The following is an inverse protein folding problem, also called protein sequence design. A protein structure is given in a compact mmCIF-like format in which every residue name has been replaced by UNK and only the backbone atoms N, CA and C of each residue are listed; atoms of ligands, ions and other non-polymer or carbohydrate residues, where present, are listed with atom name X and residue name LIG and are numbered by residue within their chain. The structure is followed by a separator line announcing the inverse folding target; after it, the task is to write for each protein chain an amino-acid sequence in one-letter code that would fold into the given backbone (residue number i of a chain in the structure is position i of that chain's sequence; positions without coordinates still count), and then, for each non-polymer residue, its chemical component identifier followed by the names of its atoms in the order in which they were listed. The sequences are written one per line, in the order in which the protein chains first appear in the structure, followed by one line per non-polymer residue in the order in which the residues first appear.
data_IF_849626912712
#
_entry.id   IF_849626912712
#
_cell.length_a   1.000
_cell.length_b   1.000
_cell.length_c   1.000
_cell.angle_alpha   90.00
_cell.angle_beta   90.00
_cell.angle_gamma   90.00
#
_symmetry.space_group_name_H-M   'P 1'
#
loop_
_entity.id
_entity.type
_entity.pdbx_description
1 polymer ?
#
# COMPACT_ATOMS: atom_id res chain seq x y z
N UNK A 1 -15.29 -25.98 0.74
CA UNK A 1 -14.80 -26.01 -0.76
C UNK A 1 -13.90 -25.36 -0.64
N UNK A 2 -12.14 -25.26 -0.67
CA UNK A 2 -11.01 -24.37 -1.14
C UNK A 2 -10.65 -23.58 -1.21
N UNK A 3 -10.71 -22.19 -0.98
CA UNK A 3 -10.65 -21.69 -2.01
C UNK A 3 -8.95 -21.66 -2.43
N UNK A 4 -9.08 -21.05 -4.43
CA UNK A 4 -7.37 -21.56 -4.81
C UNK A 4 -6.78 -19.89 -3.75
N UNK A 5 -5.53 -20.52 -3.51
CA UNK A 5 -4.45 -20.00 -2.74
C UNK A 5 -4.25 -18.29 -4.03
N UNK A 6 -3.90 -17.16 -3.68
CA UNK A 6 -4.13 -16.05 -4.20
C UNK A 6 -2.91 -16.03 -5.07
N UNK A 7 -2.88 -15.58 -6.58
CA UNK A 7 -2.10 -15.62 -7.21
C UNK A 7 -0.88 -14.23 -7.12
N UNK A 8 -0.14 -14.73 -7.51
CA UNK A 8 0.98 -13.57 -7.41
C UNK A 8 2.27 -12.96 -8.33
N UNK A 9 2.63 -11.94 -8.59
CA UNK A 9 3.54 -11.84 -9.64
C UNK A 9 4.45 -11.36 -8.90
N UNK A 10 5.98 -12.59 -9.11
CA UNK A 10 6.97 -12.60 -8.82
C UNK A 10 7.89 -11.21 -9.03
N UNK A 11 8.09 -10.26 -8.09
CA UNK A 11 8.61 -8.75 -8.85
C UNK A 11 10.36 -9.13 -8.08
N UNK A 12 11.59 -8.60 -9.51
CA UNK A 12 12.89 -8.39 -8.71
C UNK A 12 13.12 -7.68 -9.50
N UNK A 13 14.15 -6.35 -8.94
CA UNK A 13 15.00 -5.58 -9.96
C UNK A 13 16.05 -5.18 -9.10
N UNK A 14 17.09 -5.26 -9.20
CA UNK A 14 18.16 -4.90 -8.52
C UNK A 14 18.31 -5.78 -7.22
N UNK A 15 18.00 -4.80 -5.85
CA UNK A 15 18.18 -5.71 -4.80
C UNK A 15 16.66 -6.11 -3.78
N UNK A 16 15.71 -5.14 -4.77
CA UNK A 16 14.25 -5.25 -4.37
C UNK A 16 13.19 -6.48 -4.99
N UNK A 17 12.67 -6.84 -3.72
CA UNK A 17 11.77 -8.20 -4.45
C UNK A 17 10.63 -7.99 -3.35
N UNK A 18 9.43 -8.73 -4.61
CA UNK A 18 8.42 -8.18 -3.70
C UNK A 18 7.63 -9.76 -4.59
N UNK A 19 6.07 -10.07 -3.70
CA UNK A 19 5.38 -10.70 -4.51
C UNK A 19 4.12 -9.92 -4.71
N UNK A 20 3.56 -9.72 -5.85
CA UNK A 20 2.60 -8.91 -6.03
C UNK A 20 1.46 -9.60 -6.55
N UNK A 21 0.19 -9.13 -5.41
CA UNK A 21 -1.23 -9.72 -6.02
C UNK A 21 -1.24 -9.77 -7.45
N UNK A 22 -1.87 -10.56 -8.20
CA UNK A 22 -2.03 -10.07 -9.22
C UNK A 22 -3.96 -9.38 -9.54
N UNK A 23 -4.47 -9.74 -8.56
CA UNK A 23 -5.77 -9.51 -8.32
C UNK A 23 -6.41 -8.54 -7.58
N UNK A 24 -5.19 -7.65 -7.32
CA UNK A 24 -5.02 -6.07 -6.70
C UNK A 24 -5.09 -4.88 -7.38
N UNK A 25 -5.99 -3.70 -7.50
CA UNK A 25 -5.58 -2.39 -8.03
C UNK A 25 -3.98 -1.71 -7.36
N UNK A 26 -3.17 -0.80 -7.85
CA UNK A 26 -2.37 -0.35 -6.99
C UNK A 26 -2.68 1.34 -7.63
N UNK A 27 -2.41 2.21 -6.84
CA UNK A 27 -2.40 3.48 -7.15
C UNK A 27 -0.49 4.06 -7.17
N UNK A 28 -0.89 5.06 -8.25
CA UNK A 28 0.48 5.76 -8.04
C UNK A 28 0.89 6.34 -7.40
N UNK A 29 0.48 6.55 -5.94
CA UNK A 29 1.87 6.58 -4.58
C UNK A 29 1.74 5.65 -3.58
N UNK A 30 1.86 4.21 -3.97
CA UNK A 30 1.95 2.90 -3.72
C UNK A 30 1.29 2.48 -2.55
N UNK A 31 0.05 2.56 -2.25
CA UNK A 31 -0.80 1.61 -1.71
C UNK A 31 -1.56 0.90 -2.90
N UNK A 32 -2.20 -0.44 -2.22
CA UNK A 32 -2.85 -1.11 -3.03
C UNK A 32 -4.20 -1.56 -2.73
N UNK A 33 -5.07 -2.07 -3.15
CA UNK A 33 -6.51 -2.44 -3.07
C UNK A 33 -6.90 -3.35 -3.85
N UNK A 34 -7.77 -3.91 -2.32
CA UNK A 34 -8.07 -5.84 -2.60
C UNK A 34 -10.36 -5.74 -2.13
N UNK A 35 -10.32 -5.91 -3.41
CA UNK A 35 -12.04 -6.36 -3.35
C UNK A 35 -11.94 -7.35 -2.67
N UNK A 36 -12.93 -7.03 -1.55
CA UNK A 36 -13.10 -8.22 -0.53
C UNK A 36 -14.08 -8.88 -0.64
N UNK A 37 -15.12 -10.09 -0.49
CA UNK A 37 -16.17 -10.82 -0.81
C UNK A 37 -17.57 -10.11 -0.54
N UNK A 38 -17.99 -9.45 0.12
CA UNK A 38 -19.11 -8.50 0.92
C UNK A 38 -18.69 -7.54 0.17
N UNK A 39 -17.88 -6.91 -1.30
CA UNK A 39 -17.56 -5.82 -2.15
C UNK A 39 -17.30 -4.84 -1.78
N UNK A 40 -16.48 -4.75 -0.24
CA UNK A 40 -15.97 -3.17 0.55
C UNK A 40 -14.28 -3.57 0.01
N UNK A 41 -13.58 -2.87 0.14
CA UNK A 41 -12.25 -2.94 -0.21
C UNK A 41 -11.30 -2.54 0.87
N UNK A 42 -10.15 -3.03 1.08
CA UNK A 42 -9.03 -3.25 1.95
C UNK A 42 -7.58 -2.40 1.14
N UNK A 43 -7.23 -1.52 1.95
CA UNK A 43 -6.58 -0.76 0.93
C UNK A 43 -4.87 -0.97 2.40
N UNK A 44 -3.93 -0.92 1.78
CA UNK A 44 -3.02 -1.07 2.51
C UNK A 44 -1.58 -0.58 1.49
N UNK A 45 -0.59 -0.12 1.91
CA UNK A 45 0.69 0.06 1.49
C UNK A 45 1.54 -1.04 0.63
N UNK A 46 2.07 -0.68 -0.22
CA UNK A 46 3.01 -1.80 -1.05
C UNK A 46 4.44 -2.17 -0.26
N UNK A 47 4.73 -3.54 -0.43
CA UNK A 47 6.50 -3.62 -0.12
C UNK A 47 7.47 -2.65 -0.41
N UNK A 48 7.04 -1.99 -1.68
CA UNK A 48 7.69 -0.75 -1.83
C UNK A 48 7.83 -0.22 -1.21
N UNK A 49 6.67 0.66 -0.50
CA UNK A 49 6.19 1.69 0.33
C UNK A 49 6.90 1.23 1.87
N UNK A 50 6.78 -0.20 2.09
CA UNK A 50 7.29 -0.23 3.39
C UNK A 50 8.52 -0.13 3.46
N UNK A 51 9.26 -0.46 2.51
CA UNK A 51 10.88 -0.31 2.24
C UNK A 51 11.25 1.23 2.24
N UNK A 52 10.44 1.86 1.79
CA UNK A 52 11.14 3.53 1.90
C UNK A 52 10.55 3.92 2.92
N UNK A 53 9.65 3.18 3.82
CA UNK A 53 9.34 3.80 5.45
C UNK A 53 10.31 3.09 6.30
N UNK A 54 10.72 2.07 5.92
CA UNK A 54 11.63 1.02 7.07
C UNK A 54 10.19 0.37 8.00
N UNK A 55 11.42 0.05 9.11
CA UNK A 55 9.87 -0.73 10.07
C UNK A 55 8.73 0.21 10.80
N UNK A 56 8.17 -0.08 10.76
CA UNK A 56 6.48 0.69 11.18
C UNK A 56 6.41 1.13 12.63
N UNK A 57 6.98 2.11 13.08
CA UNK A 57 6.80 2.26 14.69
C UNK A 57 5.34 2.60 14.69
N UNK A 58 4.07 3.43 14.40
CA UNK A 58 2.82 3.80 14.98
C UNK A 58 1.72 3.89 13.24
N UNK A 59 0.45 3.93 13.35
CA UNK A 59 -0.09 4.66 12.35
C UNK A 59 -1.15 5.30 13.18
N UNK A 60 -1.83 6.82 12.33
CA UNK A 60 -2.83 7.16 13.91
C UNK A 60 -3.85 7.82 12.15
N UNK A 61 -4.91 8.13 12.66
CA UNK A 61 -6.13 8.28 12.17
C UNK A 61 -6.77 9.47 12.45
N UNK A 62 -7.28 10.21 11.08
CA UNK A 62 -7.58 11.38 11.06
C UNK A 62 -9.39 11.92 11.01
N UNK A 63 -9.65 10.08 10.34
CA UNK A 63 -11.05 9.80 9.74
C UNK A 63 -11.88 9.11 10.97
N UNK A 64 -13.00 8.80 11.03
CA UNK A 64 -13.80 7.45 11.87
C UNK A 64 -14.33 6.97 10.86
N UNK A 65 -14.94 5.20 11.21
CA UNK A 65 -16.04 4.58 10.66
C UNK A 65 -17.17 5.57 10.55
N UNK A 66 -17.55 5.59 9.37
CA UNK A 66 -18.84 6.29 8.86
C UNK A 66 -18.28 7.87 8.21
N UNK A 67 -17.24 7.77 8.00
CA UNK A 67 -17.15 8.54 7.47
C UNK A 67 -17.06 9.15 6.06
N UNK A 68 -17.37 10.09 5.71
CA UNK A 68 -17.51 10.58 3.77
C UNK A 68 -15.88 10.66 3.32
N UNK A 69 -15.45 9.63 2.50
CA UNK A 69 -14.12 10.35 2.47
C UNK A 69 -13.93 9.96 0.68
N UNK A 70 -12.81 10.96 0.21
CA UNK A 70 -12.46 10.75 -0.90
C UNK A 70 -11.27 10.78 -1.30
N UNK A 71 -11.12 9.99 -2.95
CA UNK A 71 -9.46 10.02 -3.42
C UNK A 71 -9.13 10.88 -3.61
N UNK A 72 -7.34 11.14 -2.86
CA UNK A 72 -6.75 12.32 -2.24
C UNK A 72 -7.03 12.44 -1.31
N UNK A 73 -7.55 12.57 -0.68
CA UNK A 73 -8.09 12.95 0.76
C UNK A 73 -6.94 11.86 1.93
N UNK A 74 -6.11 13.35 2.69
CA UNK A 74 -5.15 12.60 3.74
C UNK A 74 -5.66 12.20 5.07
N UNK A 75 -6.13 10.93 5.69
CA UNK A 75 -6.67 10.34 6.33
C UNK A 75 -6.07 9.68 7.51
N UNK A 76 -5.06 10.03 7.61
CA UNK A 76 -3.95 9.97 8.24
C UNK A 76 -2.71 9.34 7.68
N UNK A 77 -1.57 8.57 8.90
CA UNK A 77 -0.67 9.01 8.35
C UNK A 77 0.33 7.29 9.08
N UNK A 78 1.75 7.01 8.28
CA UNK A 78 2.27 5.94 8.96
C UNK A 78 3.53 6.38 9.36
N UNK A 79 3.97 6.46 10.56
CA UNK A 79 5.29 6.23 10.96
C UNK A 79 6.13 5.46 10.84
N UNK A 80 7.59 4.84 10.02
CA UNK A 80 8.64 4.41 9.67
C UNK A 80 9.93 4.97 10.59
N UNK A 81 11.02 3.78 10.73
CA UNK A 81 12.23 4.67 11.21
C UNK A 81 12.82 5.05 10.24
N UNK A 82 12.50 5.32 8.44
CA UNK A 82 13.39 6.01 8.17
C UNK A 82 12.39 7.17 8.00
N UNK A 83 10.99 7.40 7.70
CA UNK A 83 10.19 8.13 7.02
C UNK A 83 8.56 8.12 8.10
N UNK A 84 8.08 9.41 7.46
CA UNK A 84 6.72 9.51 7.87
C UNK A 84 5.66 9.84 6.46
N UNK A 85 5.15 9.36 6.57
CA UNK A 85 4.06 9.72 4.86
C UNK A 85 2.31 9.66 5.77
N UNK A 86 1.62 10.71 4.84
CA UNK A 86 0.65 10.84 4.77
C UNK A 86 0.06 9.37 4.23
N UNK A 87 -1.27 9.16 4.76
CA UNK A 87 -1.74 8.19 4.32
C UNK A 87 -3.21 8.54 3.47
N UNK A 88 -2.98 8.46 1.79
CA UNK A 88 -3.78 9.14 1.35
C UNK A 88 -5.52 8.43 0.88
N UNK A 89 -6.60 8.61 0.84
CA UNK A 89 -7.70 7.72 0.24
C UNK A 89 -7.49 7.18 -1.21
N UNK A 90 -7.91 6.49 -1.11
CA UNK A 90 -7.78 5.61 -2.83
C UNK A 90 -9.09 5.20 -3.04
N UNK A 91 -10.18 5.32 -2.30
CA UNK A 91 -11.65 5.04 -2.56
C UNK A 91 -12.73 6.27 -2.17
N UNK A 92 -13.33 7.04 -3.41
CA UNK A 92 -14.58 7.45 -3.26
C UNK A 92 -15.62 7.05 -2.44
N UNK A 93 -16.06 7.31 -1.08
CA UNK A 93 -17.23 6.93 -0.84
C UNK A 93 -17.10 6.84 1.11
N UNK A 94 -17.00 5.85 1.90
CA UNK A 94 -17.12 5.63 3.19
C UNK A 94 -15.78 5.08 3.81
N UNK A 95 -15.50 5.44 5.02
CA UNK A 95 -14.30 5.06 5.61
C UNK A 95 -15.29 3.80 6.46
N UNK A 96 -14.57 2.78 7.03
CA UNK A 96 -15.26 1.48 7.35
C UNK A 96 -14.48 1.87 8.47
N UNK A 97 -13.35 1.95 8.42
CA UNK A 97 -12.04 1.71 10.03
C UNK A 97 -10.82 1.13 9.51
N UNK A 98 -9.72 1.56 10.50
CA UNK A 98 -8.32 0.98 10.21
C UNK A 98 -8.60 -0.71 11.05
N UNK A 99 -7.65 -0.66 10.36
CA UNK A 99 -7.09 -2.67 10.37
C UNK A 99 -6.89 -3.00 12.21
N UNK A 100 -7.82 -3.42 12.82
CA UNK A 100 -7.54 -3.09 14.39
C UNK A 100 -6.29 -4.35 15.00
N UNK A 101 -5.82 -5.12 13.92
CA UNK A 101 -5.10 -5.84 14.38
C UNK A 101 -3.46 -5.01 14.41
N UNK A 102 -3.59 -3.68 13.82
CA UNK A 102 -2.31 -2.78 14.05
C UNK A 102 -2.61 -2.26 15.30
N UNK A 103 -2.88 -2.27 16.06
CA UNK A 103 -2.78 -1.63 17.55
C UNK A 103 -2.23 -2.64 18.30
N UNK A 104 -2.01 -3.83 17.85
CA UNK A 104 -0.70 -4.62 18.62
C UNK A 104 0.07 -4.93 18.34
N UNK A 105 -0.42 -5.31 16.46
CA UNK A 105 0.87 -5.42 15.76
C UNK A 105 1.64 -5.13 14.39
N UNK A 106 1.72 -3.82 14.50
CA UNK A 106 2.08 -3.16 13.92
C UNK A 106 3.45 -3.65 12.65
N UNK A 107 3.92 -4.28 13.26
CA UNK A 107 5.01 -5.52 12.52
C UNK A 107 4.45 -5.69 11.10
N UNK A 108 3.30 -6.21 11.68
CA UNK A 108 2.55 -7.19 10.18
C UNK A 108 2.41 -6.07 8.83
N UNK A 109 2.56 -4.50 9.00
CA UNK A 109 2.57 -3.57 8.06
C UNK A 109 3.71 -4.11 6.76
N UNK A 110 5.00 -4.15 7.81
CA UNK A 110 6.22 -4.55 7.39
C UNK A 110 6.20 -6.06 7.23
N UNK A 111 5.59 -7.10 7.63
CA UNK A 111 5.97 -8.75 7.48
C UNK A 111 4.99 -9.05 6.53
N UNK A 112 3.52 -8.66 6.32
CA UNK A 112 2.10 -8.65 5.32
C UNK A 112 1.65 -7.86 4.70
N UNK A 113 2.38 -6.80 4.14
CA UNK A 113 1.81 -5.67 3.75
C UNK A 113 0.72 -6.23 2.33
N UNK A 114 0.76 -7.07 1.72
CA UNK A 114 -0.11 -7.29 1.18
C UNK A 114 -1.49 -8.49 1.69
N UNK A 115 -1.03 -8.33 2.90
CA UNK A 115 -2.21 -9.63 3.77
C UNK A 115 -2.77 -8.87 4.83
N UNK A 116 -2.37 -9.55 5.82
CA UNK A 116 -2.51 -8.95 7.20
C UNK A 116 -2.12 -7.55 7.84
N UNK A 117 -1.36 -7.30 7.07
CA UNK A 117 -0.98 -5.70 7.25
C UNK A 117 -1.86 -4.68 6.62
N UNK A 118 -3.01 -4.57 6.44
CA UNK A 118 -3.27 -3.75 5.38
C UNK A 118 -4.13 -2.71 6.33
N UNK A 119 -4.03 -1.61 5.53
CA UNK A 119 -4.76 -0.34 6.39
C UNK A 119 -5.43 0.14 7.08
N UNK A 120 -6.31 0.03 6.30
CA UNK A 120 -7.95 0.55 6.00
C UNK A 120 -8.81 -0.37 5.19
N UNK A 121 -10.11 -0.15 5.97
CA UNK A 121 -11.34 -0.34 4.88
C UNK A 121 -12.10 0.63 4.64
N UNK A 122 -12.83 0.46 3.04
CA UNK A 122 -14.03 1.46 2.80
C UNK A 122 -14.47 1.21 1.92
N UNK A 123 -16.40 1.55 1.54
CA UNK A 123 -16.64 1.19 1.00
C UNK A 123 -16.81 1.96 -0.14
N UNK A 124 -17.22 1.85 -1.75
CA UNK A 124 -17.48 2.80 -3.01
C UNK A 124 -16.60 2.39 -4.04
N UNK A 125 -15.72 3.67 -4.66
CA UNK A 125 -15.33 3.30 -6.14
C UNK A 125 -14.11 3.94 -6.02
N UNK A 126 -13.15 2.88 -6.24
CA UNK A 126 -11.64 2.99 -6.17
C UNK A 126 -10.96 4.40 -7.53
N UNK A 127 -10.09 5.09 -6.84
CA UNK A 127 -9.49 6.01 -7.03
C UNK A 127 -9.34 5.58 -8.90
N UNK A 128 -9.94 6.43 -9.82
CA UNK A 128 -9.49 6.13 -10.94
C UNK A 128 -7.95 6.05 -11.61
N UNK A 129 -7.21 6.57 -11.02
CA UNK A 129 -5.60 6.55 -11.18
C UNK A 129 -5.28 5.47 -10.91
N UNK A 130 -5.36 4.41 -10.13
CA UNK A 130 -5.34 3.04 -10.26
C UNK A 130 -5.16 2.30 -11.10
N UNK A 131 -4.42 1.42 -11.28
CA UNK A 131 -3.99 0.16 -12.44
C UNK A 131 -3.52 -0.94 -12.06
N UNK A 132 -3.33 -1.71 -12.90
CA UNK A 132 -3.16 -3.48 -12.35
C UNK A 132 -1.66 -3.59 -12.08
N UNK A 133 -1.52 -4.44 -11.73
CA UNK A 133 -0.16 -5.12 -11.73
C UNK A 133 0.87 -4.65 -12.40
N UNK A 134 0.25 -4.78 -13.59
CA UNK A 134 1.76 -4.87 -14.82
C UNK A 134 2.10 -3.52 -14.90
N UNK A 135 1.12 -2.39 -14.73
CA UNK A 135 1.31 -1.07 -15.27
C UNK A 135 2.49 -0.62 -13.68
N UNK A 136 1.69 -1.36 -12.64
CA UNK A 136 2.71 -1.14 -11.40
C UNK A 136 3.68 -1.42 -11.25
N UNK A 137 4.17 -2.71 -12.33
CA UNK A 137 5.90 -3.20 -12.53
C UNK A 137 6.42 -1.97 -13.27
N UNK A 138 5.33 -1.71 -14.13
CA UNK A 138 6.32 -0.28 -15.21
C UNK A 138 6.62 0.62 -14.07
N UNK A 139 6.21 0.94 -13.20
CA UNK A 139 6.52 2.05 -12.09
C UNK A 139 7.40 1.96 -10.94
N UNK A 140 7.41 0.84 -10.86
CA UNK A 140 8.26 0.69 -10.15
C UNK A 140 9.55 0.62 -10.82
N UNK A 141 9.89 -0.23 -11.85
CA UNK A 141 10.99 0.19 -12.50
C UNK A 141 11.41 0.98 -12.60
N UNK A 142 10.86 2.25 -13.01
CA UNK A 142 11.00 3.47 -13.53
C UNK A 142 11.92 4.23 -12.07
N UNK A 143 11.32 3.84 -11.37
CA UNK A 143 11.06 4.34 -10.01
C UNK A 143 12.65 4.55 -8.70
N UNK A 144 12.29 2.92 -8.95
CA UNK A 144 13.73 1.97 -8.78
C UNK A 144 15.18 2.56 -9.69
N UNK A 145 14.87 2.31 -11.02
CA UNK A 145 15.93 2.90 -12.40
C UNK A 145 16.55 4.44 -11.18
N UNK A 146 15.59 5.31 -11.07
CA UNK A 146 15.77 6.58 -10.60
C UNK A 146 16.61 6.71 -9.26
N UNK A 147 16.28 6.22 -8.46
CA UNK A 147 16.33 5.43 -7.32
C UNK A 147 18.09 5.30 -7.20
N UNK A 148 18.69 4.10 -8.31
CA UNK A 148 19.99 3.98 -8.20
C UNK A 148 20.98 4.89 -8.98
N UNK A 149 20.35 5.78 -10.20
CA UNK A 149 20.89 6.86 -10.59
C UNK A 149 21.30 7.82 -9.48
N UNK A 150 20.56 8.00 -8.97
CA UNK A 150 20.39 8.71 -7.59
C UNK A 150 21.84 8.44 -6.50
N UNK A 151 21.65 7.11 -6.45
CA UNK A 151 22.70 6.36 -5.34
C UNK A 151 24.40 6.79 -5.88
N UNK A 152 24.23 6.32 -7.61
CA UNK A 152 25.38 6.14 -8.00
C UNK A 152 25.90 7.93 -8.61
N UNK A 153 25.16 8.39 -8.71
CA UNK A 153 25.70 9.97 -8.54
C UNK A 153 26.29 10.54 -7.48
N UNK A 154 25.83 10.08 -5.97
CA UNK A 154 25.96 10.11 -4.79
C UNK A 154 27.60 10.16 -4.61
N UNK A 155 27.50 8.44 -4.99
CA UNK A 155 28.53 7.64 -4.66
C UNK A 155 30.00 8.21 -5.93
N UNK A 156 29.84 9.10 -6.67
CA UNK A 156 30.87 9.70 -7.38
C UNK A 156 31.44 10.67 -6.94
N UNK A 157 30.62 11.41 -5.70
CA UNK A 157 31.20 12.75 -4.59
C UNK A 157 32.08 12.18 -4.10
#
# INVERSE_FOLDING_TARGET
MSQAPPKFLAYKRARFTAQLPLDALYSPSHAWLARQADGTWRVGITRFATRMLGEMVEAGWETQPGDAVACGQAIGWVEGFKAISDVFCVVDGEFLGANPLLKEKIALVNREPHGQGWLYAATGTPDPRCFDVHSYVTLLDKTIDKILEKEMAEGEK
#
